data_IF_081118276018
#
_entry.id   IF_081118276018
#
_cell.length_a   1.000
_cell.length_b   1.000
_cell.length_c   1.000
_cell.angle_alpha   90.00
_cell.angle_beta   90.00
_cell.angle_gamma   90.00
#
_symmetry.space_group_name_H-M   'P 1'
#
loop_
_entity.id
_entity.type
_entity.pdbx_description
1 polymer ?
#
# COMPACT_ATOMS: atom_id res chain seq x y z
N UNK A 1 33.37 19.12 -21.67
CA UNK A 1 32.01 19.06 -21.75
C UNK A 1 30.35 18.02 -21.88
N UNK A 2 29.87 18.10 -20.62
CA UNK A 2 28.65 17.27 -20.53
C UNK A 2 27.37 17.78 -20.98
N UNK A 3 26.78 17.45 -21.91
CA UNK A 3 25.03 17.87 -22.15
C UNK A 3 24.73 16.74 -21.76
N UNK A 4 23.10 16.96 -20.89
CA UNK A 4 22.44 16.48 -20.76
C UNK A 4 20.68 16.83 -21.50
N UNK A 5 19.78 15.46 -21.26
CA UNK A 5 18.79 15.62 -21.87
C UNK A 5 17.33 16.49 -21.18
N UNK A 6 16.98 17.32 -21.31
CA UNK A 6 15.96 17.68 -20.24
C UNK A 6 14.66 16.73 -19.95
N UNK A 7 14.28 16.42 -18.41
CA UNK A 7 13.89 15.02 -18.29
C UNK A 7 11.88 15.71 -18.60
N UNK A 8 12.44 16.86 -18.96
CA UNK A 8 10.14 17.42 -19.28
C UNK A 8 10.53 17.59 -20.89
N UNK A 9 11.52 18.01 -21.98
CA UNK A 9 11.35 18.62 -23.19
C UNK A 9 12.40 17.72 -24.28
N UNK A 10 13.01 16.52 -23.05
CA UNK A 10 14.07 16.31 -24.04
C UNK A 10 15.04 16.93 -24.71
N UNK A 11 15.14 18.06 -24.68
CA UNK A 11 16.01 19.24 -25.08
C UNK A 11 17.45 19.07 -24.52
N UNK A 12 18.58 19.24 -25.54
CA UNK A 12 19.79 19.24 -24.87
C UNK A 12 19.92 20.52 -24.30
N UNK A 13 20.74 20.75 -22.85
CA UNK A 13 20.94 21.44 -21.85
C UNK A 13 22.40 20.98 -21.22
N UNK A 14 23.02 21.82 -21.01
CA UNK A 14 23.99 22.07 -20.25
C UNK A 14 23.90 21.63 -18.24
N UNK A 15 25.16 21.18 -18.11
CA UNK A 15 24.88 20.31 -16.57
C UNK A 15 24.60 21.46 -15.35
N UNK A 16 25.62 22.96 -16.12
CA UNK A 16 25.41 24.27 -14.97
C UNK A 16 23.80 25.02 -15.25
N UNK A 17 23.38 24.81 -16.57
CA UNK A 17 21.96 25.55 -16.82
C UNK A 17 20.82 25.36 -15.19
N UNK A 18 20.52 26.89 -14.73
CA UNK A 18 19.79 26.80 -13.95
C UNK A 18 18.23 26.21 -14.42
N UNK A 19 17.82 26.65 -15.64
CA UNK A 19 16.67 26.76 -16.13
C UNK A 19 16.82 25.87 -17.39
N UNK A 20 16.01 24.86 -17.79
CA UNK A 20 16.15 24.65 -19.26
C UNK A 20 15.15 26.16 -20.31
N UNK A 21 16.15 26.76 -21.39
CA UNK A 21 16.24 27.50 -22.07
C UNK A 21 15.01 26.24 -23.35
N UNK A 22 14.55 25.72 -23.34
CA UNK A 22 13.43 24.86 -24.24
C UNK A 22 12.11 24.96 -23.52
N UNK A 23 11.94 24.64 -22.32
CA UNK A 23 10.59 24.50 -21.49
C UNK A 23 10.54 25.62 -20.65
N UNK A 24 11.25 26.23 -20.17
CA UNK A 24 11.48 26.35 -18.57
C UNK A 24 11.46 26.26 -17.48
N UNK A 25 11.52 24.50 -17.74
CA UNK A 25 11.72 24.19 -16.16
C UNK A 25 12.91 23.84 -15.76
N UNK A 26 13.20 24.38 -14.19
CA UNK A 26 13.72 24.38 -13.17
C UNK A 26 14.74 23.58 -12.81
N UNK A 27 16.31 23.92 -12.94
CA UNK A 27 17.08 22.77 -13.07
C UNK A 27 18.11 23.41 -11.93
N UNK A 28 17.58 22.68 -10.26
CA UNK A 28 18.60 23.62 -9.18
C UNK A 28 20.00 22.79 -9.52
N UNK A 29 20.80 23.49 -9.92
CA UNK A 29 22.61 22.83 -9.83
C UNK A 29 22.73 22.24 -8.50
N UNK A 30 22.84 21.04 -8.65
CA UNK A 30 22.51 20.04 -7.41
C UNK A 30 22.12 18.63 -7.30
N UNK A 31 22.86 18.05 -8.23
CA UNK A 31 22.41 16.56 -8.58
C UNK A 31 20.86 15.55 -8.24
N UNK A 32 20.95 14.83 -9.43
CA UNK A 32 19.84 14.03 -9.30
C UNK A 32 18.70 14.23 -8.50
N UNK A 33 18.27 15.00 -9.51
CA UNK A 33 16.61 15.34 -9.37
C UNK A 33 15.75 14.37 -10.40
N UNK A 34 15.86 13.00 -10.49
CA UNK A 34 15.76 11.78 -11.44
C UNK A 34 15.31 10.69 -10.42
N UNK A 35 15.38 10.50 -9.48
CA UNK A 35 15.41 9.12 -9.21
C UNK A 35 13.67 9.12 -7.68
N UNK A 36 13.22 10.39 -8.16
CA UNK A 36 12.09 10.22 -6.65
C UNK A 36 10.83 9.94 -7.10
N UNK A 37 10.69 9.92 -8.61
CA UNK A 37 9.29 9.25 -9.31
C UNK A 37 8.93 7.97 -8.90
N UNK A 38 9.59 6.91 -8.80
CA UNK A 38 9.30 5.78 -8.98
C UNK A 38 8.68 5.44 -7.14
N UNK A 39 9.45 6.50 -6.10
CA UNK A 39 8.31 5.39 -4.81
C UNK A 39 7.18 5.82 -4.52
N UNK A 40 6.31 7.24 -5.21
CA UNK A 40 5.16 7.64 -4.86
C UNK A 40 4.28 6.86 -5.47
N UNK A 41 4.13 6.08 -6.23
CA UNK A 41 3.41 5.10 -6.60
C UNK A 41 2.92 3.39 -6.41
N UNK A 42 3.83 2.93 -5.53
CA UNK A 42 3.69 2.00 -4.82
C UNK A 42 2.94 1.69 -3.60
N UNK A 43 2.82 3.29 -2.79
CA UNK A 43 2.16 2.92 -1.56
C UNK A 43 0.65 2.27 -1.78
N UNK A 44 0.14 2.56 -3.04
CA UNK A 44 -1.58 2.27 -2.76
C UNK A 44 -1.77 0.77 -3.47
N UNK A 45 -1.14 -0.44 -4.06
CA UNK A 45 -1.19 -1.41 -3.78
C UNK A 45 -0.97 -2.34 -2.87
N UNK A 46 -0.26 -2.01 -1.70
CA UNK A 46 0.41 -2.74 -0.38
C UNK A 46 -0.72 -2.38 0.32
N UNK A 47 -1.03 -1.17 0.79
CA UNK A 47 -2.38 -0.34 1.49
C UNK A 47 -3.41 -1.61 0.90
N UNK A 48 -3.78 -1.87 0.05
CA UNK A 48 -4.99 -2.41 -0.11
C UNK A 48 -4.76 -4.08 0.18
N UNK A 49 -3.86 -4.83 0.01
CA UNK A 49 -3.80 -5.71 -0.08
C UNK A 49 -3.49 -6.23 1.85
N UNK A 50 -3.14 -5.32 2.52
CA UNK A 50 -2.94 -5.34 4.15
C UNK A 50 -4.12 -5.37 4.24
N UNK A 51 -4.98 -4.61 3.86
CA UNK A 51 -6.62 -4.41 4.36
C UNK A 51 -7.29 -5.38 4.12
N UNK A 52 -7.46 -6.30 2.93
CA UNK A 52 -7.93 -7.39 2.68
C UNK A 52 -7.50 -8.55 3.32
N UNK A 53 -6.18 -8.84 3.74
CA UNK A 53 -5.42 -9.73 4.55
C UNK A 53 -5.89 -9.68 6.08
N UNK A 54 -6.36 -8.40 7.02
CA UNK A 54 -7.05 -8.58 8.09
C UNK A 54 -8.39 -8.39 7.97
N UNK A 55 -8.90 -7.99 7.12
CA UNK A 55 -10.35 -8.57 6.68
C UNK A 55 -10.56 -9.88 7.04
N UNK A 56 -10.12 -10.82 5.76
CA UNK A 56 -9.87 -12.24 5.93
C UNK A 56 -9.48 -12.75 7.61
N UNK A 57 -8.31 -12.52 7.49
CA UNK A 57 -8.20 -12.81 9.38
C UNK A 57 -9.17 -12.86 10.34
N UNK A 58 -9.36 -11.71 10.38
CA UNK A 58 -10.65 -11.16 11.45
C UNK A 58 -11.92 -11.85 10.92
N UNK A 59 -12.04 -12.11 9.80
CA UNK A 59 -13.62 -12.91 9.33
C UNK A 59 -13.47 -14.43 10.00
N UNK A 60 -12.03 -14.76 9.79
CA UNK A 60 -11.95 -16.50 9.98
C UNK A 60 -11.81 -16.62 11.66
N UNK A 61 -11.80 -15.48 12.11
CA UNK A 61 -11.45 -15.71 13.48
C UNK A 61 -12.56 -15.63 14.17
N UNK A 62 -13.53 -14.93 13.95
CA UNK A 62 -14.51 -14.42 14.35
C UNK A 62 -15.80 -15.62 13.90
N UNK A 63 -15.50 -15.93 12.55
CA UNK A 63 -16.46 -17.18 12.25
C UNK A 63 -16.05 -18.36 12.84
N UNK A 64 -14.61 -18.67 13.42
CA UNK A 64 -14.50 -19.66 14.65
C UNK A 64 -14.87 -19.66 15.60
N UNK A 65 -14.49 -18.52 16.41
CA UNK A 65 -15.20 -18.16 17.64
C UNK A 65 -16.65 -18.62 17.74
N UNK A 66 -17.41 -17.69 16.51
CA UNK A 66 -18.61 -18.29 16.53
C UNK A 66 -19.24 -19.46 16.24
N UNK A 67 -18.52 -20.19 15.37
CA UNK A 67 -19.14 -21.64 15.02
C UNK A 67 -18.49 -22.46 16.06
N UNK A 68 -17.05 -21.76 17.29
CA UNK A 68 -17.24 -22.45 18.28
C UNK A 68 -18.13 -22.67 19.66
N UNK A 69 -18.33 -20.92 19.51
CA UNK A 69 -19.59 -20.81 20.69
C UNK A 69 -20.66 -21.60 20.48
N UNK A 70 -21.20 -21.56 18.95
CA UNK A 70 -22.45 -22.08 19.14
C UNK A 70 -22.39 -24.06 18.77
N UNK A 71 -21.27 -24.37 18.74
CA UNK A 71 -20.68 -25.86 18.28
C UNK A 71 -20.92 -26.37 20.16
N UNK A 72 -20.33 -25.56 21.20
CA UNK A 72 -20.17 -26.01 22.09
C UNK A 72 -21.26 -25.50 23.21
N UNK A 73 -22.22 -24.68 22.56
CA UNK A 73 -23.07 -24.51 23.34
C UNK A 73 -24.52 -25.36 22.57
N UNK A 74 -24.19 -26.31 21.62
CA UNK A 74 -24.69 -27.11 20.59
C UNK A 74 -24.65 -28.62 21.36
N UNK A 75 -23.51 -28.43 21.79
CA UNK A 75 -22.77 -29.61 22.44
C UNK A 75 -23.03 -30.02 24.18
N UNK A 76 -22.77 -28.52 24.90
CA UNK A 76 -23.63 -28.44 26.41
C UNK A 76 -24.76 -28.01 26.31
N UNK A 77 -25.83 -28.21 25.30
CA UNK A 77 -26.93 -27.49 25.26
C UNK A 77 -28.07 -28.95 25.71
N UNK A 78 -27.30 -30.45 25.68
CA UNK A 78 -28.07 -31.69 25.92
C UNK A 78 -27.91 -32.29 27.11
N UNK A 79 -28.30 -31.72 28.56
CA UNK A 79 -27.86 -32.54 29.66
C UNK A 79 -28.76 -31.78 30.69
N UNK A 80 -28.98 -30.17 30.68
CA UNK A 80 -29.76 -29.79 31.95
C UNK A 80 -31.24 -29.87 31.90
N UNK A 81 -31.92 -30.08 30.95
CA UNK A 81 -33.36 -30.31 30.92
C UNK A 81 -33.98 -31.80 31.22
N UNK A 82 -33.70 -32.90 31.79
CA UNK A 82 -33.65 -34.33 31.80
C UNK A 82 -33.28 -34.14 33.34
N UNK A 83 -33.12 -33.89 34.51
CA UNK A 83 -32.91 -34.47 36.18
C UNK A 83 -33.94 -33.40 37.30
N UNK A 84 -35.35 -32.40 36.45
CA UNK A 84 -36.20 -32.47 37.42
C UNK A 84 -37.51 -32.54 37.05
N UNK A 85 -37.45 -33.73 36.74
CA UNK A 85 -39.16 -34.08 36.92
C UNK A 85 -39.35 -34.95 38.14
#
# INVERSE_FOLDING_TARGET
MSLLNCPECGGLLSTEAESCPHCGYPLRKGGIAGVFKTIAQIPCFVAGLILIFIFLFFGLILLDVYYFHGLLFKLFGVETHVTTF
#
